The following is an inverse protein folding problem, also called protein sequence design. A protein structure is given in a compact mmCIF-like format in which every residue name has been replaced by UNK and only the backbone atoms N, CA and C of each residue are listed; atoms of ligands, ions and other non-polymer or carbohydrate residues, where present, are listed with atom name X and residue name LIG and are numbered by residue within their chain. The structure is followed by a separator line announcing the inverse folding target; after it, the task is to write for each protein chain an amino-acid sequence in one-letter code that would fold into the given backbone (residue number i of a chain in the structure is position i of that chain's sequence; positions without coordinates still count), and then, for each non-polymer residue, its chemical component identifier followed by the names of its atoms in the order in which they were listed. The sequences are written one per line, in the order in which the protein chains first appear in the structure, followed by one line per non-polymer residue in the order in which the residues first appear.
data_IF_455502066023
#
_entry.id   IF_455502066023
#
_cell.length_a   1.000
_cell.length_b   1.000
_cell.length_c   1.000
_cell.angle_alpha   90.00
_cell.angle_beta   90.00
_cell.angle_gamma   90.00
#
_symmetry.space_group_name_H-M   'P 1'
#
loop_
_entity.id
_entity.type
_entity.pdbx_description
1 polymer ?
#
# COMPACT_ATOMS: atom_id res chain seq x y z
N UNK A 1 -15.54 -15.66 9.67
CA UNK A 1 -15.19 -16.44 8.82
C UNK A 1 -13.80 -16.18 8.69
N UNK A 2 -13.50 -15.22 7.93
CA UNK A 2 -11.73 -14.73 7.78
C UNK A 2 -10.68 -14.37 8.71
N UNK A 3 -11.51 -13.62 10.10
CA UNK A 3 -10.85 -13.27 11.24
C UNK A 3 -10.98 -14.81 11.28
N UNK A 4 -11.52 -16.12 12.02
CA UNK A 4 -11.34 -16.94 12.40
C UNK A 4 -10.06 -17.84 12.05
N UNK A 5 -10.53 -17.42 10.30
CA UNK A 5 -9.45 -18.71 9.98
C UNK A 5 -7.72 -17.75 9.99
N UNK A 6 -7.71 -16.80 10.11
CA UNK A 6 -6.69 -16.20 10.61
C UNK A 6 -6.54 -16.54 11.84
N UNK A 7 -6.90 -16.59 12.89
CA UNK A 7 -6.90 -17.28 13.96
C UNK A 7 -6.27 -18.61 14.32
N UNK A 8 -7.10 -19.27 13.24
CA UNK A 8 -6.44 -20.85 13.26
C UNK A 8 -5.32 -20.53 12.45
N UNK A 9 -4.82 -19.86 11.56
CA UNK A 9 -3.40 -19.89 11.06
C UNK A 9 -2.36 -19.33 12.18
N UNK A 10 -2.82 -18.64 13.13
CA UNK A 10 -1.81 -18.32 14.02
C UNK A 10 -0.77 -19.47 14.84
N UNK A 11 0.25 -18.96 15.06
CA UNK A 11 1.31 -20.28 15.73
C UNK A 11 1.41 -19.25 17.31
N UNK A 12 1.12 -20.24 18.19
CA UNK A 12 0.61 -19.57 19.87
C UNK A 12 2.06 -19.91 20.20
N UNK A 13 2.92 -19.20 20.51
CA UNK A 13 4.14 -20.02 22.26
C UNK A 13 3.19 -20.02 23.36
N UNK A 14 3.88 -20.51 24.52
CA UNK A 14 3.47 -20.42 25.52
C UNK A 14 3.50 -19.36 26.48
N UNK A 15 4.41 -18.28 25.97
CA UNK A 15 4.20 -16.89 26.65
C UNK A 15 2.83 -16.08 25.70
N UNK A 16 1.86 -16.63 24.94
CA UNK A 16 0.90 -15.77 24.29
C UNK A 16 1.10 -14.86 23.22
N UNK A 17 2.36 -15.26 22.46
CA UNK A 17 3.25 -14.40 21.61
C UNK A 17 2.65 -15.05 20.32
N UNK A 18 2.16 -14.48 19.60
CA UNK A 18 1.75 -14.68 18.13
C UNK A 18 2.26 -14.51 16.83
N UNK A 19 2.64 -15.66 16.14
CA UNK A 19 3.09 -15.25 14.56
C UNK A 19 2.10 -16.17 13.45
N UNK A 20 2.57 -15.38 12.21
CA UNK A 20 2.21 -16.23 11.28
C UNK A 20 2.60 -16.06 10.57
N UNK A 21 2.63 -18.12 9.39
CA UNK A 21 3.58 -18.19 8.32
C UNK A 21 2.87 -17.16 7.30
N UNK A 22 4.15 -16.56 6.49
CA UNK A 22 3.52 -15.92 4.98
C UNK A 22 4.62 -16.48 3.88
N UNK A 23 4.77 -16.08 2.91
CA UNK A 23 5.58 -16.04 1.54
C UNK A 23 6.01 -14.80 1.03
N UNK A 24 7.27 -14.99 1.47
CA UNK A 24 7.97 -13.71 0.46
C UNK A 24 8.64 -14.19 -1.32
N UNK A 25 8.70 -13.01 -1.64
CA UNK A 25 9.65 -13.56 -2.81
C UNK A 25 11.35 -13.51 -2.51
N UNK A 26 11.86 -14.29 -2.63
CA UNK A 26 13.26 -14.17 -1.78
C UNK A 26 13.96 -13.23 -2.99
N UNK A 27 15.52 -12.87 -2.56
CA UNK A 27 16.04 -11.70 -3.06
C UNK A 27 16.58 -12.52 -4.71
N UNK A 28 16.43 -13.67 -4.99
CA UNK A 28 17.04 -13.92 -6.35
C UNK A 28 15.69 -13.41 -7.14
N UNK A 29 14.85 -13.14 -6.83
CA UNK A 29 13.00 -12.44 -7.79
C UNK A 29 12.94 -13.91 -8.41
N UNK A 30 13.03 -14.83 -7.84
CA UNK A 30 12.47 -16.21 -8.72
C UNK A 30 11.40 -17.31 -7.87
N UNK A 31 12.61 -17.60 -6.49
CA UNK A 31 11.91 -18.43 -5.51
C UNK A 31 11.38 -17.88 -4.29
N UNK A 32 10.47 -18.49 -4.19
CA UNK A 32 9.56 -18.14 -2.30
C UNK A 32 10.40 -18.76 -1.72
N UNK A 33 10.52 -17.66 -0.37
CA UNK A 33 10.62 -18.83 0.80
C UNK A 33 9.67 -18.11 1.98
N UNK A 34 9.11 -19.53 2.56
CA UNK A 34 8.22 -19.27 3.49
C UNK A 34 8.85 -18.51 5.37
N UNK A 35 8.24 -18.29 5.76
CA UNK A 35 8.67 -17.85 6.94
C UNK A 35 7.99 -16.43 7.91
N UNK A 36 8.27 -16.03 8.57
CA UNK A 36 7.71 -15.38 9.98
C UNK A 36 7.28 -14.47 8.97
N UNK A 37 5.70 -13.56 9.28
CA UNK A 37 5.43 -12.72 8.41
C UNK A 37 5.70 -11.18 9.04
N UNK A 38 6.22 -11.16 10.28
CA UNK A 38 6.59 -10.18 11.08
C UNK A 38 5.31 -9.06 10.95
N UNK A 39 5.78 -7.76 11.19
CA UNK A 39 5.00 -6.61 11.84
C UNK A 39 4.36 -5.41 10.29
N UNK A 40 4.92 -5.96 9.30
CA UNK A 40 5.09 -5.09 8.00
C UNK A 40 3.54 -4.80 7.85
N UNK A 41 3.67 -3.78 7.12
CA UNK A 41 1.94 -3.61 6.64
C UNK A 41 1.72 -4.15 5.26
N UNK A 42 2.49 -4.75 4.41
CA UNK A 42 2.51 -5.39 3.10
C UNK A 42 1.87 -7.09 3.52
N UNK A 43 2.92 -7.38 4.08
CA UNK A 43 2.40 -9.09 4.08
C UNK A 43 2.43 -9.53 5.76
N UNK A 44 2.40 -8.21 6.36
CA UNK A 44 2.73 -8.99 7.98
C UNK A 44 1.49 -8.73 8.62
N UNK A 45 1.84 -8.69 9.87
CA UNK A 45 0.61 -9.01 11.25
C UNK A 45 -0.52 -7.84 11.54
N UNK A 46 0.36 -6.52 11.27
CA UNK A 46 -0.28 -5.16 11.57
C UNK A 46 -1.48 -4.82 10.44
N UNK A 47 -1.31 -5.33 9.64
CA UNK A 47 -2.64 -5.44 8.59
C UNK A 47 -3.81 -6.09 9.27
N UNK A 48 -3.46 -7.16 10.03
CA UNK A 48 -4.59 -8.14 11.00
C UNK A 48 -4.92 -7.60 11.90
N UNK A 49 -3.91 -6.74 12.87
CA UNK A 49 -4.39 -5.94 13.80
C UNK A 49 -5.01 -4.91 13.72
N UNK A 50 -5.05 -4.01 12.10
CA UNK A 50 -6.06 -2.71 11.88
C UNK A 50 -7.21 -3.74 11.69
N UNK A 51 -7.38 -4.80 10.76
CA UNK A 51 -8.58 -5.77 10.10
C UNK A 51 -9.41 -5.66 11.91
N UNK A 52 -8.92 -6.30 13.19
CA UNK A 52 -9.56 -6.51 14.09
C UNK A 52 -10.15 -5.39 14.88
N UNK A 53 -9.39 -4.58 14.92
CA UNK A 53 -9.95 -3.12 15.58
C UNK A 53 -11.24 -3.16 14.45
N UNK A 54 -11.13 -2.50 13.32
CA UNK A 54 -12.37 -2.59 12.72
C UNK A 54 -13.33 -3.29 12.76
N UNK A 55 -12.88 -4.35 13.20
CA UNK A 55 -14.47 -5.60 13.17
C UNK A 55 -14.76 -5.33 14.48
N UNK A 56 -13.88 -4.80 15.54
CA UNK A 56 -14.20 -4.51 16.82
C UNK A 56 -15.00 -3.25 16.84
N UNK A 57 -15.06 -2.36 16.21
CA UNK A 57 -15.85 -0.72 15.96
C UNK A 57 -17.09 -1.65 15.62
N UNK A 58 -17.25 -2.34 14.70
CA UNK A 58 -18.54 -2.80 14.35
C UNK A 58 -19.45 -3.74 15.21
N UNK A 59 -18.79 -4.12 16.55
CA UNK A 59 -19.38 -5.17 17.04
C UNK A 59 -19.85 -6.63 16.49
N UNK A 60 -19.19 -6.62 15.48
CA UNK A 60 -18.83 -7.80 14.42
C UNK A 60 -18.40 -9.09 15.06
N UNK A 61 -17.31 -8.73 16.05
CA UNK A 61 -16.39 -9.78 17.29
C UNK A 61 -16.87 -9.42 18.61
N UNK A 62 -16.90 -10.16 19.38
CA UNK A 62 -16.92 -9.88 21.21
C UNK A 62 -15.91 -9.24 21.42
N UNK A 63 -16.66 -7.65 22.31
CA UNK A 63 -15.57 -6.81 22.69
C UNK A 63 -14.21 -7.43 24.04
N UNK A 64 -14.84 -8.73 24.80
CA UNK A 64 -13.93 -9.36 25.18
C UNK A 64 -13.79 -10.77 24.87
N UNK A 65 -12.38 -11.00 25.06
CA UNK A 65 -11.87 -12.07 24.66
C UNK A 65 -10.04 -12.23 24.00
N UNK A 66 -9.22 -13.23 24.00
CA UNK A 66 -7.75 -12.67 23.70
C UNK A 66 -7.62 -11.77 22.00
N UNK A 67 -7.03 -10.82 22.12
CA UNK A 67 -7.27 -10.12 21.15
C UNK A 67 -5.75 -10.15 20.66
N UNK A 68 -5.96 -10.42 19.24
CA UNK A 68 -4.53 -10.68 18.19
C UNK A 68 -3.82 -9.24 18.00
N UNK A 69 -4.39 -8.29 17.81
CA UNK A 69 -3.53 -6.79 17.94
C UNK A 69 -3.01 -6.82 19.22
N UNK A 70 -3.42 -7.04 20.53
CA UNK A 70 -2.77 -6.75 21.71
C UNK A 70 -1.65 -8.02 21.62
N UNK A 71 -1.55 -9.55 21.38
CA UNK A 71 -0.92 -10.46 21.02
C UNK A 71 0.63 -9.73 19.62
N UNK A 72 -0.27 -9.35 18.53
CA UNK A 72 0.99 -8.67 18.08
C UNK A 72 1.34 -7.37 18.58
N UNK A 73 1.26 -6.76 19.31
CA UNK A 73 2.00 -5.63 19.85
C UNK A 73 2.58 -5.70 20.61
N UNK A 74 2.78 -6.99 21.52
CA UNK A 74 3.54 -7.17 22.61
C UNK A 74 4.84 -7.51 22.00
N UNK A 75 5.17 -7.60 20.97
CA UNK A 75 6.50 -8.10 20.40
C UNK A 75 7.41 -6.76 19.97
N UNK A 76 6.73 -5.67 20.40
CA UNK A 76 6.73 -4.17 20.86
C UNK A 76 7.32 -3.48 21.97
N UNK A 77 6.10 -4.03 22.58
CA UNK A 77 6.71 -3.06 24.05
C UNK A 77 7.48 -3.16 24.88
N UNK A 78 9.21 -4.03 24.41
CA UNK A 78 10.42 -4.18 24.79
C UNK A 78 10.86 -2.54 24.08
N UNK A 79 10.59 -2.35 22.64
CA UNK A 79 10.94 -1.24 22.13
C UNK A 79 10.62 0.03 22.26
N UNK A 80 9.60 0.20 23.05
CA UNK A 80 8.71 1.07 23.93
C UNK A 80 9.49 1.42 24.94
N UNK A 81 9.60 0.58 25.82
CA UNK A 81 9.96 0.64 27.34
C UNK A 81 11.46 0.84 27.55
N UNK A 82 12.32 0.50 26.83
CA UNK A 82 13.99 0.22 26.88
C UNK A 82 14.35 1.66 27.59
N UNK A 83 15.52 1.96 28.09
CA UNK A 83 16.13 2.80 28.39
C UNK A 83 16.98 3.61 27.28
N UNK A 84 17.96 2.11 26.52
CA UNK A 84 18.83 2.11 25.86
C UNK A 84 18.17 2.14 24.18
N UNK A 85 18.89 3.45 23.17
CA UNK A 85 18.39 3.39 22.05
C UNK A 85 18.38 2.39 21.55
N UNK A 86 19.40 1.47 21.56
CA UNK A 86 20.20 0.55 20.55
C UNK A 86 19.21 -0.25 19.85
N UNK A 87 18.25 -1.11 20.83
CA UNK A 87 16.89 -1.98 19.76
C UNK A 87 16.33 -1.00 18.77
N UNK A 88 16.24 0.36 19.32
CA UNK A 88 15.20 1.27 18.24
C UNK A 88 16.22 1.58 17.05
N UNK A 89 17.24 1.82 17.01
CA UNK A 89 18.04 2.61 15.97
C UNK A 89 18.48 0.35 15.01
N UNK A 90 18.35 -0.19 15.84
CA UNK A 90 18.51 -1.95 15.01
C UNK A 90 17.11 -2.19 14.18
N UNK A 91 16.06 -1.85 15.05
CA UNK A 91 14.61 -1.64 14.25
C UNK A 91 14.77 -1.11 12.67
N UNK A 92 15.26 0.23 12.94
CA UNK A 92 15.02 1.30 11.51
C UNK A 92 16.17 0.29 10.68
N UNK A 93 17.53 0.21 11.37
CA UNK A 93 18.37 -0.14 10.20
C UNK A 93 18.14 -1.63 9.65
N UNK A 94 17.54 -2.36 10.44
CA UNK A 94 16.96 -3.59 10.55
C UNK A 94 16.01 -4.08 9.12
N UNK A 95 15.34 -3.47 8.39
CA UNK A 95 13.98 -3.11 7.90
C UNK A 95 13.73 -2.64 6.76
N UNK A 96 12.90 -2.65 5.88
CA UNK A 96 12.74 -1.45 4.44
C UNK A 96 11.79 -0.35 4.99
N UNK A 97 12.26 0.78 4.38
CA UNK A 97 11.40 1.96 4.97
C UNK A 97 10.26 2.26 4.66
N UNK A 98 9.66 1.55 3.56
CA UNK A 98 8.38 1.81 2.68
C UNK A 98 7.01 0.97 3.35
N UNK A 99 5.64 0.55 3.09
CA UNK A 99 4.82 0.00 3.88
C UNK A 99 4.89 -1.60 4.17
N UNK A 100 6.03 -2.31 3.21
CA UNK A 100 6.64 -3.55 4.03
C UNK A 100 7.59 -3.40 5.30
N UNK A 101 7.85 -1.95 5.59
CA UNK A 101 8.49 -2.32 6.83
C UNK A 101 8.12 -0.84 7.84
N UNK A 102 8.86 -0.22 8.24
CA UNK A 102 8.85 1.64 8.88
C UNK A 102 7.40 2.24 8.66
N UNK A 103 7.39 2.00 7.49
CA UNK A 103 6.56 3.38 7.14
C UNK A 103 4.90 2.21 7.48
N UNK A 104 5.25 1.26 7.02
CA UNK A 104 3.98 0.21 7.49
C UNK A 104 3.54 0.04 8.41
N UNK A 105 4.34 0.13 9.05
CA UNK A 105 4.40 0.07 10.56
C UNK A 105 4.02 1.07 11.34
N UNK A 106 4.71 2.53 11.17
CA UNK A 106 4.30 3.41 11.85
C UNK A 106 3.17 3.85 11.30
N UNK A 107 1.94 3.86 9.85
CA UNK A 107 0.80 3.94 9.78
C UNK A 107 -0.06 2.86 10.15
N UNK A 108 0.37 1.24 10.28
CA UNK A 108 -0.59 0.99 11.61
C UNK A 108 -0.85 1.19 12.85
N UNK A 109 -0.02 1.63 13.54
CA UNK A 109 0.44 2.45 15.03
C UNK A 109 -0.82 3.38 14.95
N UNK A 110 -0.67 4.37 14.32
CA UNK A 110 -1.73 5.42 13.94
C UNK A 110 -2.92 5.12 14.11
N UNK A 111 -3.44 3.88 13.14
CA UNK A 111 -4.58 3.42 12.91
C UNK A 111 -5.24 2.97 14.38
N UNK A 112 -4.23 2.27 14.74
CA UNK A 112 -4.71 1.58 16.34
C UNK A 112 -4.57 2.93 17.33
N UNK A 113 -4.55 3.95 17.12
CA UNK A 113 -4.51 5.10 18.53
C UNK A 113 -2.97 4.44 19.06
N UNK A 114 -1.56 4.21 18.25
CA UNK A 114 -0.63 4.08 19.03
C UNK A 114 0.60 5.38 18.50
N UNK A 115 -0.06 6.23 18.63
CA UNK A 115 0.99 7.74 18.16
C UNK A 115 2.13 8.02 19.10
N UNK A 116 1.52 7.52 20.48
CA UNK A 116 3.27 7.84 21.55
C UNK A 116 3.60 6.71 21.10
N UNK A 117 3.56 5.53 20.50
CA UNK A 117 4.51 4.50 20.18
C UNK A 117 5.25 4.78 19.05
N UNK A 118 4.32 5.23 18.15
CA UNK A 118 5.32 6.37 16.43
C UNK A 118 6.58 7.28 17.04
N UNK A 119 5.77 8.26 18.24
CA UNK A 119 6.75 9.59 18.37
C UNK A 119 8.03 9.28 19.03
N UNK A 120 7.88 7.52 19.74
CA UNK A 120 9.62 6.67 20.52
C UNK A 120 9.98 6.35 19.08
N UNK A 121 9.53 5.97 18.21
CA UNK A 121 10.39 5.09 16.57
C UNK A 121 10.51 6.44 15.99
N UNK A 122 10.37 7.54 15.65
CA UNK A 122 10.36 9.20 14.87
C UNK A 122 12.09 9.37 15.87
N UNK A 123 11.67 9.86 17.31
CA UNK A 123 12.94 10.13 17.82
C UNK A 123 13.87 9.39 17.80
N UNK A 124 14.06 7.77 17.85
CA UNK A 124 15.10 7.12 17.75
C UNK A 124 15.89 7.23 16.18
N UNK A 125 14.84 7.61 15.27
CA UNK A 125 15.52 7.58 13.86
C UNK A 125 16.22 8.78 13.12
N UNK A 126 17.61 8.37 12.92
CA UNK A 126 18.79 8.92 12.22
C UNK A 126 18.45 9.05 10.24
N UNK A 127 18.83 9.99 9.99
CA UNK A 127 19.33 10.29 8.80
C UNK A 127 19.72 9.24 7.37
N UNK A 128 20.68 8.86 8.53
CA UNK A 128 21.78 7.84 7.85
C UNK A 128 20.52 6.46 7.75
N UNK A 129 19.80 5.95 8.07
CA UNK A 129 18.96 5.28 7.25
C UNK A 129 18.08 5.26 6.28
N UNK A 130 17.70 6.89 6.42
CA UNK A 130 17.02 7.01 5.05
C UNK A 130 17.97 7.15 3.88
N UNK A 131 19.05 7.82 4.05
CA UNK A 131 20.32 7.71 2.69
C UNK A 131 20.84 6.48 2.56
N UNK A 132 20.48 5.36 3.41
CA UNK A 132 20.99 3.74 3.04
C UNK A 132 19.98 3.48 2.25
N UNK A 133 18.81 4.22 1.99
CA UNK A 133 17.36 3.59 1.08
C UNK A 133 18.29 3.05 -0.07
N UNK A 134 18.11 1.90 -0.33
CA UNK A 134 18.11 1.89 -1.77
C UNK A 134 16.96 1.20 -3.34
N UNK A 135 15.68 1.22 -1.94
CA UNK A 135 14.38 0.96 -2.47
C UNK A 135 13.35 1.81 -3.35
N UNK A 136 13.74 2.49 -2.84
CA UNK A 136 13.49 4.30 -2.74
C UNK A 136 11.59 4.72 -2.98
N UNK A 137 11.19 3.45 -3.24
CA UNK A 137 9.67 3.41 -3.76
C UNK A 137 8.34 2.94 -2.80
N UNK A 138 7.09 3.14 -2.82
CA UNK A 138 6.19 2.69 -1.74
C UNK A 138 6.10 1.76 -0.85
N UNK A 139 6.93 0.36 -1.90
CA UNK A 139 6.67 -0.83 -1.12
C UNK A 139 7.95 -0.90 -0.08
N UNK A 140 8.67 -0.66 -0.26
CA UNK A 140 10.01 -0.61 0.66
C UNK A 140 10.81 0.31 0.69
N UNK A 141 10.96 1.23 0.17
CA UNK A 141 11.88 2.91 0.30
C UNK A 141 11.24 4.09 0.80
N UNK A 142 11.63 5.29 0.71
CA UNK A 142 11.47 6.38 1.15
C UNK A 142 10.02 7.09 0.83
N UNK A 143 9.53 6.73 -0.34
CA UNK A 143 8.61 7.20 -1.02
C UNK A 143 7.68 6.52 -0.29
N UNK A 144 7.64 5.44 0.17
CA UNK A 144 6.21 4.71 1.36
C UNK A 144 6.54 5.09 2.89
N UNK A 145 7.54 5.84 3.14
CA UNK A 145 7.86 6.35 4.75
C UNK A 145 7.23 7.42 4.58
N UNK A 146 7.17 8.28 3.84
CA UNK A 146 6.85 9.95 3.76
C UNK A 146 5.32 10.03 4.32
N UNK A 147 4.09 9.60 3.66
CA UNK A 147 2.69 9.62 4.64
C UNK A 147 2.83 9.40 5.61
N UNK A 148 3.38 8.45 6.03
CA UNK A 148 2.90 8.07 7.48
C UNK A 148 3.69 8.94 8.55
N UNK A 149 5.06 9.77 7.98
CA UNK A 149 5.53 10.45 9.09
C UNK A 149 5.23 11.69 8.78
N UNK A 150 4.51 12.16 7.88
CA UNK A 150 3.55 13.38 7.56
C UNK A 150 2.28 13.49 8.42
N UNK A 151 1.48 12.11 8.54
CA UNK A 151 0.61 12.19 9.35
C UNK A 151 0.96 12.46 11.09
N UNK A 152 1.70 11.89 11.15
CA UNK A 152 1.95 12.41 12.54
C UNK A 152 1.62 13.84 12.98
N UNK A 153 2.62 14.78 12.02
CA UNK A 153 2.30 15.73 12.59
C UNK A 153 3.04 16.74 13.59
N UNK A 154 4.17 15.95 13.64
CA UNK A 154 5.16 16.54 14.76
C UNK A 154 6.74 16.89 13.87
N UNK A 155 7.56 17.78 14.36
CA UNK A 155 8.38 18.45 14.16
C UNK A 155 9.60 17.64 13.51
N UNK A 156 9.62 16.14 13.97
CA UNK A 156 11.18 15.23 13.95
C UNK A 156 10.33 14.36 13.02
N UNK A 157 9.53 13.91 12.82
CA UNK A 157 8.59 13.55 12.06
C UNK A 157 8.42 14.23 10.62
N UNK A 158 8.52 15.00 10.73
CA UNK A 158 8.37 16.18 9.53
C UNK A 158 10.01 16.37 8.84
N UNK A 159 11.28 16.44 9.74
CA UNK A 159 12.02 16.13 9.08
C UNK A 159 12.56 15.32 8.98
N UNK A 160 12.44 14.07 9.31
CA UNK A 160 12.36 12.98 8.80
C UNK A 160 11.79 12.21 6.71
N UNK A 161 10.61 13.18 6.97
CA UNK A 161 9.82 13.17 6.21
C UNK A 161 10.51 14.01 4.69
N UNK A 162 11.14 15.23 5.16
CA UNK A 162 12.12 16.15 4.38
C UNK A 162 13.11 15.40 3.69
N UNK A 163 13.80 14.33 4.95
CA UNK A 163 14.86 13.60 4.54
C UNK A 163 14.68 12.56 3.50
N UNK A 164 13.68 12.08 3.49
CA UNK A 164 13.00 10.85 2.42
C UNK A 164 12.92 11.85 1.39
N UNK A 165 12.16 12.73 1.32
CA UNK A 165 12.31 13.68 -0.19
C UNK A 165 13.57 14.31 -0.47
N UNK A 166 14.28 14.57 0.06
CA UNK A 166 16.12 14.87 -0.41
C UNK A 166 16.53 13.84 -1.22
N UNK A 167 15.98 13.03 -0.27
CA UNK A 167 17.16 10.95 -0.94
C UNK A 167 16.41 10.70 -2.25
N UNK A 168 15.14 10.66 -2.17
CA UNK A 168 14.24 10.67 -3.36
C UNK A 168 14.83 11.54 -4.67
N UNK A 169 14.96 12.96 -4.60
CA UNK A 169 15.17 13.77 -5.33
C UNK A 169 16.97 13.83 -5.65
N UNK A 170 17.57 13.51 -4.77
CA UNK A 170 19.19 13.03 -5.20
C UNK A 170 19.54 12.20 -6.45
N UNK A 171 17.92 10.89 -6.53
CA UNK A 171 18.46 10.14 -7.00
C UNK A 171 17.21 9.80 -8.41
N UNK A 172 16.52 10.84 -8.38
CA UNK A 172 15.35 11.09 -9.46
C UNK A 172 16.76 11.66 -11.19
N UNK A 173 15.93 10.37 -11.77
CA UNK A 173 16.96 10.98 -13.02
C UNK A 173 16.34 12.21 -14.10
N UNK A 174 17.36 12.92 -14.87
CA UNK A 174 16.64 13.89 -15.46
C UNK A 174 15.52 13.92 -16.13
N UNK A 175 15.11 12.83 -16.82
CA UNK A 175 13.51 12.80 -17.18
C UNK A 175 12.89 12.67 -16.01
N UNK A 176 12.99 12.51 -14.85
CA UNK A 176 11.94 12.48 -13.74
C UNK A 176 10.98 11.13 -12.95
N UNK A 177 12.28 10.06 -13.65
CA UNK A 177 11.77 8.80 -13.05
C UNK A 177 13.31 8.05 -11.73
N UNK A 178 12.88 7.14 -11.36
CA UNK A 178 13.97 6.29 -10.81
C UNK A 178 13.63 4.84 -11.16
N UNK A 179 15.39 4.13 -10.95
CA UNK A 179 15.80 3.34 -11.61
C UNK A 179 16.12 2.56 -10.23
N UNK A 180 15.67 1.26 -9.77
CA UNK A 180 15.58 0.32 -9.04
C UNK A 180 16.41 -0.81 -9.50
N UNK A 181 17.40 -2.05 -8.60
CA UNK A 181 18.15 -2.95 -9.01
C UNK A 181 18.30 -3.46 -10.52
N UNK A 182 17.87 -3.90 -11.30
CA UNK A 182 17.99 -4.07 -12.61
C UNK A 182 17.30 -3.58 -13.55
N UNK A 183 16.52 -2.47 -13.29
CA UNK A 183 15.39 -1.81 -14.10
C UNK A 183 16.63 -1.06 -15.05
N UNK A 184 16.13 -1.32 -16.16
CA UNK A 184 17.10 -0.26 -17.02
C UNK A 184 15.94 0.71 -18.23
N UNK A 185 14.94 1.18 -17.21
CA UNK A 185 14.18 2.31 -17.65
C UNK A 185 13.15 2.11 -15.87
N UNK A 186 12.87 3.73 -15.78
CA UNK A 186 11.99 3.81 -14.23
C UNK A 186 10.74 3.51 -14.77
N UNK A 187 10.07 2.38 -14.05
CA UNK A 187 9.33 2.04 -13.54
C UNK A 187 7.60 2.74 -13.63
N UNK A 188 6.25 2.42 -14.04
CA UNK A 188 5.32 3.28 -13.82
C UNK A 188 4.41 2.35 -12.89
N UNK A 189 3.32 2.89 -12.64
CA UNK A 189 2.40 2.50 -11.21
C UNK A 189 2.58 2.81 -9.64
N UNK A 190 1.78 2.32 -9.44
CA UNK A 190 1.83 3.19 -7.65
C UNK A 190 3.26 2.80 -6.63
N UNK A 191 3.04 0.98 -7.01
CA UNK A 191 4.37 0.21 -5.72
C UNK A 191 5.36 0.89 -6.07
N UNK A 192 5.77 0.37 -7.37
CA UNK A 192 7.50 0.54 -7.29
C UNK A 192 7.91 1.88 -8.78
N UNK A 193 6.66 2.86 -8.70
CA UNK A 193 7.01 3.34 -10.12
C UNK A 193 6.25 4.38 -9.65
N UNK A 194 6.63 5.57 -10.75
CA UNK A 194 6.39 7.12 -10.93
C UNK A 194 5.27 8.12 -10.05
N UNK A 195 4.07 6.97 -10.28
CA UNK A 195 3.35 7.54 -9.99
C UNK A 195 2.83 7.74 -8.03
N UNK A 196 3.86 6.50 -7.17
CA UNK A 196 4.13 6.54 -5.79
C UNK A 196 5.07 7.74 -5.48
N UNK A 197 5.93 8.11 -6.41
CA UNK A 197 6.80 9.01 -5.93
C UNK A 197 6.17 10.34 -6.31
N UNK A 198 5.60 10.40 -6.81
CA UNK A 198 5.14 12.15 -7.56
C UNK A 198 3.97 12.34 -6.37
N UNK A 199 3.15 11.41 -6.15
CA UNK A 199 2.24 11.34 -4.74
C UNK A 199 2.67 11.77 -3.49
N UNK A 200 3.82 10.95 -2.75
CA UNK A 200 4.85 11.45 -2.06
C UNK A 200 5.56 12.55 -1.79
N UNK A 201 6.56 13.16 -2.91
CA UNK A 201 6.57 14.47 -3.56
C UNK A 201 5.62 15.63 -3.28
N UNK A 202 3.95 15.43 -3.84
CA UNK A 202 3.10 16.09 -4.30
C UNK A 202 2.91 16.40 -2.40
N UNK A 203 2.72 15.61 -1.98
CA UNK A 203 1.97 15.20 -0.15
C UNK A 203 2.98 15.82 0.61
N UNK A 204 4.30 16.10 0.18
CA UNK A 204 5.62 16.56 0.90
C UNK A 204 5.44 18.61 0.58
N UNK A 205 5.56 18.55 -0.66
CA UNK A 205 5.26 20.02 -1.07
C UNK A 205 4.05 20.62 -0.05
N UNK A 206 2.80 20.12 -0.22
CA UNK A 206 1.36 20.79 0.10
C UNK A 206 2.10 21.01 1.76
N UNK A 207 2.63 20.35 2.56
CA UNK A 207 2.78 20.23 3.65
C UNK A 207 3.87 21.18 4.04
N UNK A 208 4.66 21.37 3.75
CA UNK A 208 6.52 22.45 3.79
C UNK A 208 6.06 23.17 2.95
N UNK A 209 5.69 23.39 1.80
CA UNK A 209 5.67 24.72 0.92
C UNK A 209 6.90 24.67 -0.07
N UNK A 210 7.84 24.01 0.41
CA UNK A 210 8.97 23.59 -1.23
C UNK A 210 8.93 23.52 -2.17
N UNK A 211 9.58 24.27 -3.09
CA UNK A 211 9.37 24.04 -3.90
C UNK A 211 10.41 23.01 -5.02
N UNK A 212 11.20 23.13 -4.43
CA UNK A 212 12.16 20.95 -4.71
C UNK A 212 10.84 20.45 -5.07
N UNK A 213 10.34 19.78 -3.83
CA UNK A 213 9.21 18.59 -3.95
C UNK A 213 8.06 19.05 -5.08
N UNK A 214 7.91 20.06 -5.36
CA UNK A 214 6.72 20.29 -6.51
C UNK A 214 7.52 20.10 -7.77
N UNK A 215 8.49 19.85 -8.19
CA UNK A 215 9.51 20.33 -9.28
C UNK A 215 9.62 18.69 -9.71
N UNK A 216 10.03 18.29 -8.35
CA UNK A 216 10.38 16.47 -8.36
C UNK A 216 9.26 15.47 -8.61
N UNK A 217 8.09 16.14 -8.07
CA UNK A 217 6.46 15.76 -8.92
C UNK A 217 6.03 15.87 -10.18
N UNK A 218 6.32 17.34 -10.30
CA UNK A 218 5.70 17.45 -11.78
C UNK A 218 6.63 16.72 -12.63
N UNK A 219 7.89 16.79 -12.56
CA UNK A 219 9.01 15.73 -13.36
C UNK A 219 8.53 13.74 -13.26
N UNK A 220 8.12 13.66 -12.62
CA UNK A 220 7.62 12.38 -12.18
C UNK A 220 6.36 12.09 -13.22
N UNK A 221 5.07 13.20 -12.73
CA UNK A 221 4.47 13.15 -13.34
C UNK A 221 3.90 13.73 -15.07
N UNK A 222 5.10 14.46 -15.82
CA UNK A 222 5.39 14.22 -16.94
C UNK A 222 6.01 13.42 -17.47
N UNK A 223 6.68 12.45 -16.77
CA UNK A 223 7.35 11.08 -17.09
C UNK A 223 6.30 10.04 -17.70
N UNK A 224 5.59 9.90 -16.38
CA UNK A 224 4.48 8.40 -16.61
C UNK A 224 3.30 9.08 -17.99
N UNK A 225 3.16 10.53 -18.02
CA UNK A 225 2.21 10.78 -19.07
C UNK A 225 2.44 10.56 -20.16
N UNK A 226 3.82 10.85 -20.73
CA UNK A 226 4.64 10.34 -21.88
C UNK A 226 4.56 8.97 -22.19
N UNK A 227 4.12 8.33 -21.33
CA UNK A 227 4.16 7.06 -21.44
C UNK A 227 2.33 6.35 -21.77
N UNK A 228 1.99 7.07 -21.93
CA UNK A 228 0.31 6.91 -21.68
C UNK A 228 0.23 6.53 -23.63
N UNK A 229 -0.36 5.17 -23.36
CA UNK A 229 -0.85 4.34 -24.34
C UNK A 229 -2.41 4.71 -24.76
N UNK A 230 -3.30 5.41 -25.71
CA UNK A 230 -4.70 6.10 -25.60
C UNK A 230 -5.53 4.67 -26.28
N UNK A 231 -4.75 3.91 -26.94
CA UNK A 231 -5.50 2.75 -27.79
C UNK A 231 -5.76 2.02 -26.93
N UNK A 232 -4.69 2.00 -25.62
CA UNK A 232 -4.82 0.92 -24.63
C UNK A 232 -5.29 1.07 -23.71
N UNK A 233 -5.36 2.55 -23.21
CA UNK A 233 -6.33 3.27 -22.46
C UNK A 233 -5.40 2.88 -20.71
N UNK A 234 -3.88 2.23 -21.19
CA UNK A 234 -3.12 2.45 -19.97
C UNK A 234 -1.67 2.25 -20.27
N UNK A 235 -0.66 2.46 -19.41
CA UNK A 235 0.91 2.36 -19.18
C UNK A 235 1.37 0.76 -19.36
N UNK A 236 2.49 0.97 -20.23
CA UNK A 236 3.24 -0.04 -20.40
C UNK A 236 4.07 -0.67 -19.07
N UNK A 237 4.51 -1.83 -18.91
CA UNK A 237 4.94 -2.76 -17.90
C UNK A 237 6.72 -2.66 -18.36
N UNK A 238 6.74 -2.30 -17.33
CA UNK A 238 9.13 -2.29 -17.83
C UNK A 238 9.33 -3.22 -16.85
N UNK A 239 8.74 -3.48 -16.43
CA UNK A 239 9.39 -4.85 -15.46
C UNK A 239 9.82 -5.99 -15.96
N UNK A 240 10.30 -6.10 -17.15
CA UNK A 240 10.85 -7.48 -17.87
C UNK A 240 11.62 -6.87 -18.42
N UNK A 241 13.21 -6.57 -18.08
CA UNK A 241 14.09 -6.09 -18.72
C UNK A 241 14.86 -7.01 -19.93
N UNK A 242 14.27 -8.51 -20.02
CA UNK A 242 14.94 -9.08 -20.99
C UNK A 242 13.92 -9.27 -22.00
N UNK A 243 12.96 -8.20 -21.97
CA UNK A 243 11.85 -8.57 -23.66
C UNK A 243 12.78 -7.70 -24.40
N UNK A 244 13.40 -7.82 -25.74
CA UNK A 244 13.61 -7.35 -26.64
C UNK A 244 12.93 -5.85 -27.09
N UNK A 245 13.65 -4.58 -27.36
CA UNK A 245 13.22 -3.36 -27.32
C UNK A 245 12.36 -2.85 -28.35
N UNK A 246 11.91 -4.43 -29.40
CA UNK A 246 10.96 -3.77 -30.20
C UNK A 246 10.00 -5.01 -30.10
N UNK A 247 9.78 -6.04 -28.54
CA UNK A 247 9.04 -6.54 -28.28
C UNK A 247 7.49 -5.79 -28.51
N UNK A 248 6.01 -6.14 -28.16
CA UNK A 248 5.30 -5.42 -27.95
C UNK A 248 5.00 -5.27 -26.55
N UNK A 249 4.74 -3.94 -26.50
CA UNK A 249 4.38 -4.04 -24.68
C UNK A 249 3.81 -4.42 -24.00
N UNK A 250 3.74 -5.00 -22.66
CA UNK A 250 2.68 -5.55 -21.81
C UNK A 250 2.24 -4.51 -20.80
N UNK A 251 0.78 -4.77 -20.57
CA UNK A 251 -0.10 -4.01 -19.77
C UNK A 251 -0.23 -4.72 -18.50
N UNK A 252 -0.42 -4.59 -17.32
CA UNK A 252 -0.82 -4.96 -16.14
C UNK A 252 -2.17 -3.70 -15.68
N UNK A 253 -3.04 -4.32 -15.07
CA UNK A 253 -4.07 -3.55 -14.67
C UNK A 253 -4.26 -4.37 -12.83
N UNK A 254 -3.63 -3.31 -12.18
CA UNK A 254 -3.83 -3.75 -10.81
C UNK A 254 -3.07 -2.65 -9.57
N UNK A 255 -3.49 -2.86 -8.58
CA UNK A 255 -3.03 -1.82 -7.99
C UNK A 255 -1.23 -1.32 -7.76
N UNK A 256 -0.67 -2.08 -7.80
CA UNK A 256 0.82 -2.14 -8.15
C UNK A 256 1.27 -1.43 -9.32
N UNK A 257 0.76 -1.98 -10.70
CA UNK A 257 0.84 -1.15 -11.58
C UNK A 257 0.03 -1.41 -13.03
N UNK A 258 -0.21 -0.39 -13.78
CA UNK A 258 -0.89 0.34 -14.57
C UNK A 258 -2.08 0.96 -14.29
N UNK A 259 -3.30 1.31 -14.92
CA UNK A 259 -4.08 2.27 -14.48
C UNK A 259 -4.89 2.45 -13.07
N UNK A 260 -5.01 1.30 -12.28
CA UNK A 260 -5.72 1.66 -11.48
C UNK A 260 -4.79 2.09 -10.32
N UNK A 261 -3.59 1.93 -10.14
CA UNK A 261 -2.57 2.21 -9.37
C UNK A 261 -2.29 3.95 -9.99
N UNK A 262 -2.27 3.46 -11.11
CA UNK A 262 -2.00 5.35 -11.31
C UNK A 262 -3.36 6.39 -10.66
N UNK A 263 -4.15 5.64 -10.90
CA UNK A 263 -5.50 6.82 -10.42
C UNK A 263 -5.71 6.77 -9.10
N UNK A 264 -5.17 5.70 -8.43
CA UNK A 264 -4.90 6.04 -6.69
C UNK A 264 -4.00 7.28 -6.64
N UNK A 265 -3.04 7.38 -7.70
CA UNK A 265 -1.77 7.97 -7.29
C UNK A 265 -2.30 9.86 -7.73
N UNK A 266 -3.27 9.73 -8.68
CA UNK A 266 -3.79 11.07 -8.87
C UNK A 266 -4.81 11.19 -7.93
N UNK A 267 -5.41 10.21 -7.34
CA UNK A 267 -6.21 10.81 -6.66
C UNK A 267 -5.40 11.53 -4.90
N UNK A 268 -4.25 11.11 -4.96
CA UNK A 268 -3.41 11.26 -4.06
C UNK A 268 -2.78 13.24 -4.23
N UNK A 269 -3.00 13.34 -5.53
CA UNK A 269 -2.83 14.65 -5.77
C UNK A 269 -3.78 15.67 -5.43
N UNK A 270 -4.86 15.50 -5.28
CA UNK A 270 -5.90 16.37 -4.97
C UNK A 270 -5.83 17.30 -3.91
N UNK A 271 -6.30 18.75 -4.06
CA UNK A 271 -5.56 19.14 -2.91
C UNK A 271 -4.36 19.71 -3.02
N UNK A 272 -3.41 19.27 -3.83
CA UNK A 272 -2.14 19.92 -4.04
C UNK A 272 -2.16 21.12 -5.27
N UNK A 273 -0.86 21.82 -5.63
CA UNK A 273 -0.69 22.33 -6.48
C UNK A 273 -0.68 21.00 -8.10
N UNK A 274 -0.05 20.12 -8.06
CA UNK A 274 -0.36 19.06 -9.19
C UNK A 274 -1.66 18.48 -9.80
N UNK A 275 -2.68 19.16 -8.79
CA UNK A 275 -3.89 18.73 -9.23
C UNK A 275 -4.43 19.51 -10.21
N UNK A 276 -4.69 18.93 -11.80
CA UNK A 276 -5.22 19.29 -12.96
C UNK A 276 -6.43 18.40 -13.05
N UNK A 277 -7.01 19.03 -14.88
CA UNK A 277 -7.91 18.69 -15.07
C UNK A 277 -7.63 17.63 -15.85
N UNK A 278 -5.96 16.95 -16.07
CA UNK A 278 -5.86 15.78 -16.61
C UNK A 278 -5.48 14.68 -15.85
N UNK A 279 -5.20 14.95 -14.69
CA UNK A 279 -5.31 13.88 -13.22
C UNK A 279 -7.22 13.31 -13.25
N UNK A 280 -8.05 13.76 -13.47
CA UNK A 280 -9.38 13.70 -13.39
C UNK A 280 -9.54 12.58 -14.86
N UNK A 281 -8.88 13.22 -15.83
CA UNK A 281 -9.31 12.98 -17.16
C UNK A 281 -8.50 11.38 -16.91
N UNK A 282 -7.33 11.29 -16.70
CA UNK A 282 -6.40 9.97 -15.75
C UNK A 282 -7.45 8.89 -15.13
N UNK A 283 -7.76 9.61 -14.29
CA UNK A 283 -8.97 8.47 -13.39
C UNK A 283 -10.02 7.87 -14.22
N UNK A 284 -10.83 8.86 -14.77
CA UNK A 284 -11.93 7.99 -15.67
C UNK A 284 -11.27 7.07 -16.73
N UNK A 285 -10.50 7.43 -17.15
CA UNK A 285 -9.45 6.37 -17.94
C UNK A 285 -9.46 5.58 -17.53
N UNK A 286 -8.44 5.12 -16.25
CA UNK A 286 -8.36 4.11 -15.67
C UNK A 286 -9.33 3.18 -15.01
N UNK A 287 -10.77 4.04 -14.67
CA UNK A 287 -11.88 3.55 -14.22
C UNK A 287 -12.45 2.51 -15.94
N UNK A 288 -12.43 3.12 -16.45
CA UNK A 288 -12.86 2.27 -17.89
C UNK A 288 -11.85 1.21 -18.41
N UNK A 289 -10.37 1.94 -18.20
CA UNK A 289 -9.57 -0.13 -18.60
C UNK A 289 -9.70 -0.93 -17.24
N UNK A 290 -10.08 -0.71 -16.01
CA UNK A 290 -10.21 -1.57 -14.69
C UNK A 290 -11.86 -2.20 -15.25
N UNK A 291 -12.85 -1.30 -15.36
CA UNK A 291 -14.01 -1.57 -16.38
C UNK A 291 -13.90 -2.88 -16.86
N UNK A 292 -13.22 -2.63 -18.17
CA UNK A 292 -12.93 -3.83 -19.06
C UNK A 292 -11.82 -4.94 -18.98
N UNK A 293 -12.22 -5.30 -17.72
CA UNK A 293 -11.11 -6.46 -17.51
C UNK A 293 -12.12 -7.58 -16.86
N UNK A 294 -12.02 -8.75 -17.70
CA UNK A 294 -12.73 -9.99 -17.13
C UNK A 294 -11.90 -10.09 -15.69
N UNK A 295 -12.80 -11.28 -15.23
CA UNK A 295 -13.05 -11.75 -13.96
C UNK A 295 -11.52 -11.92 -13.22
N UNK A 296 -11.27 -11.44 -12.17
CA UNK A 296 -9.95 -11.59 -11.45
C UNK A 296 -9.94 -13.10 -11.27
N UNK A 297 -8.42 -13.28 -10.98
CA UNK A 297 -8.07 -14.94 -10.93
C UNK A 297 -7.65 -15.01 -9.63
N UNK A 298 -7.59 -13.84 -8.70
CA UNK A 298 -7.27 -13.31 -7.67
C UNK A 298 -7.94 -12.77 -6.64
N UNK A 299 -8.23 -12.52 -5.59
CA UNK A 299 -9.07 -11.96 -4.84
C UNK A 299 -8.06 -10.83 -3.95
N UNK A 300 -6.82 -10.46 -3.48
CA UNK A 300 -5.79 -10.27 -2.74
C UNK A 300 -5.68 -8.36 -3.04
N UNK A 301 -5.69 -7.73 -2.67
CA UNK A 301 -5.61 -6.45 -2.69
C UNK A 301 -4.38 -5.68 -4.26
N UNK A 302 -3.11 -6.54 -3.80
CA UNK A 302 -1.82 -6.24 -4.45
C UNK A 302 -2.48 -6.00 -6.35
N UNK A 303 -3.51 -7.56 -6.52
CA UNK A 303 -3.36 -7.74 -7.58
C UNK A 303 -4.32 -8.59 -8.01
N UNK A 304 -5.92 -8.36 -7.40
CA UNK A 304 -6.57 -9.24 -7.02
C UNK A 304 -8.02 -8.39 -7.16
N UNK A 305 -9.12 -9.23 -7.24
CA UNK A 305 -10.25 -8.09 -7.76
C UNK A 305 -11.21 -7.50 -6.34
N UNK A 306 -10.28 -7.45 -5.30
CA UNK A 306 -10.66 -6.74 -3.80
C UNK A 306 -9.90 -5.10 -3.97
N UNK A 307 -8.68 -5.92 -4.40
CA UNK A 307 -7.43 -4.59 -4.96
C UNK A 307 -7.96 -3.53 -6.19
N UNK A 308 -8.50 -4.35 -7.32
CA UNK A 308 -9.43 -3.48 -8.04
C UNK A 308 -10.84 -2.69 -7.80
N UNK A 309 -11.30 -2.98 -6.96
CA UNK A 309 -12.65 -3.08 -6.39
C UNK A 309 -12.42 -1.40 -5.31
N UNK A 310 -11.30 -2.08 -3.96
CA UNK A 310 -10.85 -0.99 -3.46
C UNK A 310 -10.26 0.45 -3.97
N UNK A 311 -9.45 0.02 -4.87
CA UNK A 311 -9.65 1.44 -6.45
C UNK A 311 -10.52 1.90 -6.67
N UNK A 312 -11.62 1.33 -6.93
CA UNK A 312 -12.63 2.10 -7.95
C UNK A 312 -13.72 2.51 -7.08
N UNK A 313 -13.64 2.39 -5.57
CA UNK A 313 -14.14 2.71 -4.31
C UNK A 313 -13.27 4.23 -4.13
N UNK A 314 -12.04 3.96 -3.89
CA UNK A 314 -11.25 5.29 -3.51
C UNK A 314 -11.39 6.54 -5.04
N UNK A 315 -11.68 6.23 -5.99
CA UNK A 315 -11.25 6.79 -7.09
C UNK A 315 -12.96 7.64 -7.52
N UNK A 316 -13.61 7.33 -6.74
CA UNK A 316 -15.25 8.14 -6.76
C UNK A 316 -15.71 8.17 -5.62
N UNK A 317 -14.50 7.83 -4.20
CA UNK A 317 -15.16 8.44 -3.13
C UNK A 317 -14.88 10.39 -2.31
N UNK A 318 -14.34 10.53 -3.39
CA UNK A 318 -13.84 12.13 -3.23
C UNK A 318 -14.30 13.37 -4.59
N UNK A 319 -14.12 14.22 -4.57
CA UNK A 319 -14.36 15.46 -5.71
C UNK A 319 -13.37 15.06 -7.26
N UNK A 320 -12.50 14.57 -6.98
CA UNK A 320 -11.18 14.02 -7.90
C UNK A 320 -12.07 13.51 -9.04
N UNK A 321 -13.64 12.60 -8.75
CA UNK A 321 -13.71 11.95 -9.93
C UNK A 321 -15.53 12.70 -10.90
N UNK A 322 -15.66 14.16 -10.95
CA UNK A 322 -16.94 14.95 -11.01
C UNK A 322 -17.95 14.61 -12.07
N UNK A 323 -17.75 13.23 -12.99
CA UNK A 323 -18.47 12.61 -14.28
C UNK A 323 -19.37 11.73 -13.31
N UNK A 324 -20.75 11.72 -13.70
CA UNK A 324 -21.86 11.00 -12.42
C UNK A 324 -21.94 9.32 -13.39
N UNK A 325 -21.68 9.33 -14.37
CA UNK A 325 -22.25 8.20 -15.22
C UNK A 325 -20.72 7.01 -15.04
N UNK A 326 -19.41 7.77 -15.38
CA UNK A 326 -18.12 7.02 -14.50
C UNK A 326 -18.24 6.62 -13.09
N UNK A 327 -18.52 7.77 -12.55
CA UNK A 327 -19.05 7.31 -10.48
C UNK A 327 -19.86 6.01 -10.06
N UNK A 328 -21.01 6.16 -11.25
CA UNK A 328 -22.14 4.97 -11.16
C UNK A 328 -21.56 3.80 -11.68
N UNK A 329 -20.81 3.92 -12.55
CA UNK A 329 -20.41 2.64 -13.36
C UNK A 329 -19.04 1.78 -12.87
N UNK A 330 -18.22 2.97 -12.20
CA UNK A 330 -17.24 2.27 -11.49
C UNK A 330 -18.08 1.92 -9.97
N UNK A 331 -18.55 2.09 -9.20
CA UNK A 331 -19.85 2.00 -8.29
C UNK A 331 -20.45 -0.18 -8.16
N UNK A 332 -21.19 0.74 -9.32
CA UNK A 332 -21.55 -1.47 -9.92
C UNK A 332 -20.61 -1.72 -10.30
N UNK A 333 -19.32 -2.07 -10.47
CA UNK A 333 -18.52 -2.80 -11.03
C UNK A 333 -17.62 -3.17 -9.76
N UNK A 334 -17.53 -2.39 -8.89
CA UNK A 334 -17.19 -2.40 -6.85
C UNK A 334 -17.97 -3.79 -6.56
N UNK A 335 -19.30 -3.13 -6.61
CA UNK A 335 -20.30 -4.49 -5.71
C UNK A 335 -20.53 -5.27 -6.55
N UNK A 336 -19.82 -5.82 -7.83
CA UNK A 336 -19.60 -6.88 -8.26
C UNK A 336 -18.64 -7.38 -7.84
N UNK A 337 -17.88 -7.03 -7.97
CA UNK A 337 -16.23 -7.89 -7.17
C UNK A 337 -16.38 -8.04 -5.52
N UNK A 338 -17.18 -7.45 -5.24
CA UNK A 338 -17.74 -7.45 -3.66
C UNK A 338 -18.48 -8.82 -3.82
N UNK A 339 -19.68 -8.97 -4.27
CA UNK A 339 -20.59 -9.71 -4.05
C UNK A 339 -20.07 -11.46 -4.96
N UNK A 340 -19.06 -11.06 -5.95
CA UNK A 340 -18.55 -12.33 -6.14
C UNK A 340 -17.70 -13.58 -5.13
N UNK A 341 -17.21 -12.43 -4.35
CA UNK A 341 -16.24 -12.49 -3.19
C UNK A 341 -17.00 -13.09 -2.04
N UNK A 342 -18.06 -12.33 -2.01
CA UNK A 342 -18.98 -12.83 -0.87
C UNK A 342 -19.91 -14.02 -0.96
N UNK A 343 -20.02 -14.68 -1.79
CA UNK A 343 -20.50 -15.86 -2.72
C UNK A 343 -20.02 -16.38 -2.15
N UNK A 344 -18.92 -16.68 -2.87
CA UNK A 344 -17.77 -17.38 -2.62
C UNK A 344 -17.41 -17.83 -0.95
N UNK A 345 -17.82 -16.73 -0.34
CA UNK A 345 -17.41 -16.94 1.26
C UNK A 345 -18.95 -17.27 1.91
N UNK A 346 -19.34 -18.06 0.95
CA UNK A 346 -20.99 -18.00 1.84
C UNK A 346 -21.34 -19.53 2.38
N UNK A 347 -22.53 -19.41 3.19
CA UNK A 347 -22.55 -20.64 3.85
C UNK A 347 -21.40 -21.78 4.61
N UNK A 348 -20.83 -21.17 5.10
CA UNK A 348 -19.84 -21.70 5.79
C UNK A 348 -18.12 -22.08 4.72
N UNK A 349 -17.89 -22.01 3.74
CA UNK A 349 -17.04 -21.86 2.66
C UNK A 349 -16.23 -20.75 2.87
N UNK A 350 -15.20 -20.77 2.60
CA UNK A 350 -14.16 -19.65 2.44
C UNK A 350 -13.59 -19.85 1.13
N UNK A 351 -13.69 -19.56 0.22
CA UNK A 351 -13.12 -19.57 -0.97
C UNK A 351 -12.25 -18.53 -1.66
N UNK A 352 -11.31 -17.96 -1.00
CA UNK A 352 -10.77 -16.85 -1.66
C UNK A 352 -9.31 -17.30 -1.92
N UNK A 353 -8.89 -16.10 -3.31
CA UNK A 353 -7.93 -16.79 -3.92
C UNK A 353 -7.18 -15.68 -3.65
N UNK A 354 -5.62 -16.26 -2.80
CA UNK A 354 -4.58 -15.48 -2.06
C UNK A 354 -3.66 -15.99 -3.45
N UNK A 355 -3.30 -17.09 -3.24
CA UNK A 355 -1.70 -17.55 -4.24
C UNK A 355 -2.66 -18.79 -4.48
N UNK A 356 -2.24 -18.75 -5.92
CA UNK A 356 -2.77 -20.34 -7.09
C UNK A 356 -1.91 -21.27 -6.59
N UNK A 357 -1.89 -22.46 -6.49
CA UNK A 357 -1.05 -23.42 -6.27
C UNK A 357 -1.66 -24.75 -6.96
N UNK A 358 -0.93 -25.98 -7.08
CA UNK A 358 -1.45 -27.21 -8.07
C UNK A 358 -2.77 -27.40 -7.23
N UNK A 359 -2.82 -27.68 -6.01
CA UNK A 359 -3.23 -27.87 -4.63
C UNK A 359 -4.77 -27.10 -4.61
N UNK A 360 -4.43 -25.79 -5.14
CA UNK A 360 -5.46 -24.75 -4.78
C UNK A 360 -5.08 -23.83 -4.33
N UNK A 361 -6.02 -22.65 -3.49
CA UNK A 361 -5.33 -21.49 -3.24
C UNK A 361 -5.04 -21.23 -1.61
N UNK A 362 -3.54 -21.24 -1.71
CA UNK A 362 -2.67 -20.71 -0.03
C UNK A 362 -3.29 -19.54 0.36
N UNK A 363 -3.67 -19.35 1.35
CA UNK A 363 -3.88 -18.57 2.59
C UNK A 363 -3.25 -17.69 2.92
N UNK A 364 -2.54 -16.63 2.75
CA UNK A 364 -1.86 -15.66 3.30
C UNK A 364 -2.55 -14.72 4.86
N UNK A 365 -1.72 -13.90 5.54
CA UNK A 365 -2.26 -13.24 6.80
C UNK A 365 -2.37 -12.44 6.33
N UNK A 366 -1.52 -11.72 5.21
CA UNK A 366 -1.38 -10.47 5.49
C UNK A 366 -2.26 -9.10 4.42
N UNK A 367 -1.62 -7.88 4.57
CA UNK A 367 -2.61 -6.95 4.47
C UNK A 367 -3.13 -7.06 2.73
N UNK A 368 -1.73 -6.74 2.09
CA UNK A 368 -2.16 -6.46 0.30
C UNK A 368 -2.05 -7.97 -0.44
N UNK A 369 -1.60 -9.08 -0.29
CA UNK A 369 -1.46 -10.47 -0.75
C UNK A 369 -2.35 -11.10 0.16
N UNK A 370 -3.01 -10.69 1.11
CA UNK A 370 -3.68 -11.80 2.01
C UNK A 370 -5.00 -11.62 2.61
N UNK A 371 -5.22 -12.62 3.79
CA UNK A 371 -6.95 -12.17 4.06
C UNK A 371 -7.23 -11.08 5.06
N UNK A 372 -6.68 -10.49 6.00
CA UNK A 372 -6.69 -9.57 6.71
C UNK A 372 -7.31 -8.01 5.85
N UNK A 373 -6.08 -7.84 4.19
CA UNK A 373 -6.33 -6.76 3.29
C UNK A 373 -7.98 -7.26 2.89
N UNK A 374 -8.26 -8.36 2.72
CA UNK A 374 -9.65 -9.15 1.93
C UNK A 374 -10.57 -9.06 3.09
N UNK A 375 -10.54 -9.15 4.53
CA UNK A 375 -11.44 -9.09 4.74
C UNK A 375 -11.63 -7.61 5.23
N UNK A 376 -10.65 -6.89 5.39
CA UNK A 376 -11.08 -5.21 5.56
C UNK A 376 -11.55 -4.49 4.01
N UNK A 377 -11.33 -4.99 2.56
CA UNK A 377 -12.24 -4.59 2.14
C UNK A 377 -13.29 -5.13 1.43
N UNK A 378 -13.35 -6.18 2.38
CA UNK A 378 -15.25 -6.90 2.33
C UNK A 378 -16.28 -6.34 2.96
N UNK A 379 -15.79 -5.53 4.54
CA UNK A 379 -16.45 -4.46 5.25
C UNK A 379 -17.37 -3.43 4.08
N UNK A 380 -18.51 -3.05 4.24
CA UNK A 380 -19.21 -1.80 3.81
C UNK A 380 -19.71 -0.85 4.39
N UNK A 381 -19.07 -0.05 4.77
CA UNK A 381 -19.17 1.09 5.60
C UNK A 381 -18.22 2.04 5.34
N UNK A 382 -18.25 3.32 5.78
CA UNK A 382 -17.35 4.22 5.04
C UNK A 382 -15.88 3.99 5.73
N UNK A 383 -16.00 4.03 7.39
CA UNK A 383 -14.87 4.02 7.82
C UNK A 383 -14.02 2.73 7.44
N UNK A 384 -14.18 1.93 6.99
CA UNK A 384 -13.42 1.07 6.52
C UNK A 384 -12.82 0.98 5.39
N UNK A 385 -13.59 1.91 4.19
CA UNK A 385 -13.34 2.20 3.23
C UNK A 385 -12.35 3.42 3.12
N UNK A 386 -12.82 4.06 3.90
CA UNK A 386 -11.13 5.54 4.10
C UNK A 386 -9.83 4.57 4.97
N UNK A 387 -10.13 4.02 5.47
CA UNK A 387 -8.90 3.28 6.41
C UNK A 387 -8.21 2.36 4.88
N UNK A 388 -9.07 2.15 4.24
CA UNK A 388 -8.72 1.10 3.09
C UNK A 388 -7.52 1.86 2.25
N UNK A 389 -8.22 3.23 1.78
CA UNK A 389 -8.00 3.75 0.46
C UNK A 389 -6.51 4.36 1.43
N UNK A 390 -6.61 4.68 2.98
CA UNK A 390 -5.57 5.39 3.51
C UNK A 390 -3.78 4.11 3.50
N UNK A 391 -4.56 2.46 3.95
CA UNK A 391 -3.09 2.09 4.10
C UNK A 391 -2.80 1.50 2.77
N UNK A 392 -3.74 1.04 1.57
CA UNK A 392 -3.38 1.41 0.08
C UNK A 392 -2.66 2.13 -0.35
N UNK A 393 -2.31 3.48 -0.12
CA UNK A 393 -2.07 4.73 -0.49
C UNK A 393 -0.79 4.84 0.46
N UNK A 394 -0.53 4.23 1.59
CA UNK A 394 0.62 4.64 2.47
C UNK A 394 0.33 6.26 3.22
N UNK A 395 -0.61 6.12 3.51
CA UNK A 395 -1.03 7.15 4.06
C UNK A 395 -0.72 8.59 2.56
N UNK A 396 -1.05 8.67 1.93
CA UNK A 396 -0.73 9.50 0.66
C UNK A 396 -2.26 10.54 0.29
N UNK A 397 -3.16 9.51 0.82
CA UNK A 397 -4.47 9.75 0.24
C UNK A 397 -5.13 11.14 0.95
N UNK A 398 -5.79 11.81 -0.03
CA UNK A 398 -6.28 13.21 0.86
C UNK A 398 -7.36 12.76 2.27
N UNK A 399 -7.13 13.74 3.32
CA UNK A 399 -8.44 14.14 4.22
C UNK A 399 -9.23 14.50 3.77
N UNK A 400 -10.39 13.97 3.82
CA UNK A 400 -12.01 14.45 4.00
C UNK A 400 -12.51 15.00 4.63
#
# INVERSE_FOLDING_TARGET
AIFNRLNQMAIRDSNGQMEWLGMDLGADGKSFSFGPVGLSLYGGSIGIACFEACLRQQDLIPAMGDSLTSSILIAMEPLMSEQSGDSRLRWWRDQPLGISGCGGILLGLQQLGRGDWVDVLVDAALPRFIEADQQLDVIGGSAGLIGSLLAQKSEDALRLAVAAGDHLLERQQPQGSWLSGRDTKGLLGFSHGTAGYAAALARLHATTGEERFRKGAEAALAYERSFFQADQGNWPDFRDPAKAADAEPSFMVAWCHGAPGIALGRACLWGTDLWDQQCEEEIRIAIQTTLAQPEPRMDHLCCGGLGLMAVLEAAVAGPWCSDVETRSMAQQKAECYRASALERCSRGRLDLRCFQTQEGSLFLPGFMTGLSGMGLALMNDQKSRSLLSNLMSAGLFPHQ
#
